data_IF_026629342933
#
_entry.id   IF_026629342933
#
_cell.length_a   1.000
_cell.length_b   1.000
_cell.length_c   1.000
_cell.angle_alpha   90.00
_cell.angle_beta   90.00
_cell.angle_gamma   90.00
#
_symmetry.space_group_name_H-M   'P 1'
#
loop_
_entity.id
_entity.type
_entity.pdbx_description
1 polymer ?
#
# COMPACT_ATOMS: atom_id res chain seq x y z
N UNK A 1 -27.21 -4.98 -40.78
CA UNK A 1 -27.38 -5.70 -40.13
C UNK A 1 -25.82 -5.60 -39.29
N UNK A 2 -25.48 -4.15 -39.56
CA UNK A 2 -23.71 -3.88 -38.81
C UNK A 2 -24.06 -3.39 -37.76
N UNK A 3 -25.28 -2.57 -37.12
CA UNK A 3 -25.17 -2.25 -35.70
C UNK A 3 -25.26 -2.92 -34.43
N UNK A 4 -25.61 -4.47 -34.68
CA UNK A 4 -25.44 -5.23 -33.42
C UNK A 4 -24.02 -5.40 -33.44
N UNK A 5 -23.26 -5.82 -33.95
CA UNK A 5 -21.55 -6.12 -33.50
C UNK A 5 -20.72 -5.08 -33.43
N UNK A 6 -20.56 -3.71 -33.12
CA UNK A 6 -20.10 -2.83 -32.67
C UNK A 6 -20.70 -2.90 -31.41
N UNK A 7 -22.40 -3.01 -30.91
CA UNK A 7 -23.06 -3.07 -29.57
C UNK A 7 -22.24 -4.10 -28.81
N UNK A 8 -22.42 -5.06 -29.18
CA UNK A 8 -21.63 -6.15 -28.31
C UNK A 8 -20.62 -5.87 -28.01
N UNK A 9 -19.27 -5.66 -28.92
CA UNK A 9 -17.72 -4.99 -28.19
C UNK A 9 -17.95 -4.19 -27.52
N UNK A 10 -18.64 -2.90 -27.74
CA UNK A 10 -18.92 -2.47 -26.73
C UNK A 10 -19.33 -2.70 -25.54
N UNK A 11 -20.03 -3.92 -25.22
CA UNK A 11 -20.67 -3.74 -23.87
C UNK A 11 -19.42 -4.92 -23.13
N UNK A 12 -18.75 -5.93 -24.15
CA UNK A 12 -17.67 -6.64 -23.33
C UNK A 12 -16.72 -5.73 -23.30
N UNK A 13 -15.75 -4.51 -23.94
CA UNK A 13 -14.80 -3.62 -23.12
C UNK A 13 -15.40 -2.50 -22.66
N UNK A 14 -16.16 -1.80 -22.59
CA UNK A 14 -16.70 -1.02 -21.87
C UNK A 14 -17.22 -0.67 -20.40
N UNK A 15 -17.60 -1.84 -20.13
CA UNK A 15 -18.44 -1.44 -18.28
C UNK A 15 -17.46 -2.11 -17.69
N UNK A 16 -16.28 -2.03 -17.87
CA UNK A 16 -14.87 -2.62 -16.80
C UNK A 16 -14.26 -1.92 -16.02
N UNK A 17 -14.06 -0.23 -16.33
CA UNK A 17 -13.60 0.72 -16.23
C UNK A 17 -14.33 1.15 -14.91
N UNK A 18 -15.70 1.81 -14.97
CA UNK A 18 -16.66 2.35 -14.19
C UNK A 18 -17.01 1.33 -13.11
N UNK A 19 -16.88 -0.22 -12.95
CA UNK A 19 -17.17 -1.24 -12.09
C UNK A 19 -15.98 -1.31 -11.61
N UNK A 20 -14.52 -1.50 -12.28
CA UNK A 20 -13.74 -1.31 -11.63
C UNK A 20 -13.36 -0.27 -10.79
N UNK A 21 -13.32 1.07 -10.83
CA UNK A 21 -13.46 2.20 -10.16
C UNK A 21 -14.62 2.16 -8.85
N UNK A 22 -16.18 1.49 -9.04
CA UNK A 22 -16.37 1.49 -8.13
C UNK A 22 -16.15 0.59 -7.21
N UNK A 23 -15.54 -0.63 -7.49
CA UNK A 23 -15.35 -1.78 -6.44
C UNK A 23 -13.82 -1.09 -5.82
N UNK A 24 -13.26 0.05 -6.21
CA UNK A 24 -12.00 0.40 -5.72
C UNK A 24 -12.46 1.57 -4.76
N UNK A 25 -13.39 2.16 -4.72
CA UNK A 25 -13.89 2.81 -3.71
C UNK A 25 -14.95 2.71 -2.44
N UNK A 26 -15.14 1.41 -3.12
CA UNK A 26 -16.24 0.57 -2.29
C UNK A 26 -15.42 -0.35 -0.91
N UNK A 27 -14.17 -0.71 -1.35
CA UNK A 27 -13.16 -1.48 -1.00
C UNK A 27 -12.44 -0.58 0.06
N UNK A 28 -12.40 0.39 -0.38
CA UNK A 28 -11.94 1.81 0.56
C UNK A 28 -12.59 2.55 1.30
N UNK A 29 -14.01 2.46 1.08
CA UNK A 29 -15.04 2.97 1.71
C UNK A 29 -15.31 1.95 3.25
N UNK A 30 -15.60 0.48 3.24
CA UNK A 30 -15.34 -0.62 4.05
C UNK A 30 -14.15 -0.71 4.56
N UNK A 31 -12.68 -0.66 4.26
CA UNK A 31 -11.83 -0.60 4.93
C UNK A 31 -11.84 0.99 6.07
N UNK A 32 -12.47 2.34 5.69
CA UNK A 32 -12.19 3.45 6.36
C UNK A 32 -13.83 3.07 7.48
N UNK A 33 -15.06 2.89 6.99
CA UNK A 33 -15.94 2.10 8.13
C UNK A 33 -15.53 1.45 9.05
N UNK A 34 -14.87 0.47 9.10
CA UNK A 34 -14.07 -0.15 9.99
C UNK A 34 -12.95 0.35 11.11
N UNK A 35 -13.04 1.46 10.60
CA UNK A 35 -11.77 1.92 11.74
C UNK A 35 -12.36 2.07 13.08
N UNK A 36 -11.53 1.87 13.85
CA UNK A 36 -12.09 2.49 15.39
C UNK A 36 -11.64 3.95 15.58
N UNK A 37 -11.92 4.29 16.69
CA UNK A 37 -11.55 5.70 17.39
C UNK A 37 -10.19 5.76 17.22
N UNK A 38 -9.94 5.36 17.91
CA UNK A 38 -8.32 5.02 18.15
C UNK A 38 -7.36 4.55 17.07
N UNK A 39 -7.62 4.45 16.15
CA UNK A 39 -6.92 4.42 14.95
C UNK A 39 -7.60 5.83 13.86
N UNK A 40 -8.63 6.30 14.31
CA UNK A 40 -8.89 7.46 13.58
C UNK A 40 -8.03 8.87 14.38
N UNK A 41 -7.91 8.46 15.44
CA UNK A 41 -6.59 9.59 16.43
C UNK A 41 -5.38 9.37 16.06
N UNK A 42 -5.22 7.96 15.99
CA UNK A 42 -3.49 8.09 14.86
C UNK A 42 -3.38 8.50 14.13
N UNK A 43 -4.18 8.20 13.02
CA UNK A 43 -4.19 8.81 11.48
C UNK A 43 -4.03 10.24 11.56
N UNK A 44 -4.92 11.20 12.47
CA UNK A 44 -4.45 12.49 12.79
C UNK A 44 -2.88 12.54 13.14
N UNK A 45 -3.06 12.06 13.92
CA UNK A 45 -1.61 12.49 14.77
C UNK A 45 -0.61 12.19 13.82
N UNK A 46 -0.64 10.96 13.59
CA UNK A 46 0.35 10.41 11.77
C UNK A 46 0.48 12.09 11.24
N UNK A 47 -0.84 12.24 9.98
CA UNK A 47 -0.76 13.35 9.84
C UNK A 47 -0.50 14.84 9.98
N UNK A 48 -0.38 15.42 11.06
CA UNK A 48 0.33 16.44 11.82
C UNK A 48 0.88 15.98 12.48
N UNK A 49 1.70 14.93 12.74
CA UNK A 49 3.42 14.98 13.45
C UNK A 49 4.21 14.96 12.53
N UNK A 50 3.86 14.03 11.43
CA UNK A 50 4.64 13.85 10.05
C UNK A 50 4.76 15.41 9.18
N UNK A 51 4.35 16.43 9.44
CA UNK A 51 4.06 17.85 8.65
C UNK A 51 5.32 18.40 9.66
N UNK A 52 6.23 19.34 8.16
CA UNK A 52 6.93 20.16 8.42
C UNK A 52 6.78 21.27 9.59
N UNK A 53 5.66 21.48 9.77
CA UNK A 53 5.46 22.41 11.03
C UNK A 53 5.14 22.12 12.03
N UNK A 54 4.68 20.81 12.83
CA UNK A 54 5.23 20.00 13.92
C UNK A 54 6.59 20.62 14.31
N UNK A 55 7.54 19.62 13.25
CA UNK A 55 9.00 20.00 14.01
C UNK A 55 9.32 21.50 13.78
N UNK A 56 8.97 22.37 13.57
CA UNK A 56 9.10 23.69 13.67
C UNK A 56 8.60 24.02 14.76
N UNK A 57 7.65 23.58 15.36
CA UNK A 57 6.50 24.10 16.41
C UNK A 57 7.37 23.46 17.49
N UNK A 58 8.10 22.55 17.88
CA UNK A 58 8.92 22.09 18.78
C UNK A 58 10.14 22.29 19.08
N UNK A 59 10.98 22.47 17.61
CA UNK A 59 11.85 23.54 17.71
C UNK A 59 12.28 24.91 18.53
N UNK A 60 10.47 25.75 17.94
CA UNK A 60 10.43 26.94 18.66
C UNK A 60 10.05 26.85 20.35
N UNK A 61 9.26 25.69 20.35
CA UNK A 61 8.95 25.78 22.04
C UNK A 61 10.66 25.07 22.52
N UNK A 62 11.12 24.33 22.21
CA UNK A 62 12.65 24.13 23.04
C UNK A 62 13.37 25.55 23.09
N UNK A 63 13.41 25.77 21.86
CA UNK A 63 14.13 27.03 21.93
C UNK A 63 13.82 28.58 23.24
N UNK A 64 12.10 28.50 23.02
CA UNK A 64 11.48 29.20 24.03
C UNK A 64 11.98 28.91 25.19
N UNK A 65 11.98 27.42 25.48
CA UNK A 65 12.32 26.82 27.24
C UNK A 65 13.50 27.70 27.53
N UNK A 66 14.78 27.10 26.67
CA UNK A 66 15.62 27.26 27.07
C UNK A 66 16.20 29.04 27.37
N UNK A 67 15.54 29.71 26.35
CA UNK A 67 15.72 31.28 26.64
C UNK A 67 15.12 31.43 27.96
N UNK A 68 13.94 31.04 28.38
CA UNK A 68 13.25 31.25 29.74
C UNK A 68 14.00 31.04 30.67
N UNK A 69 14.41 29.80 30.99
CA UNK A 69 15.15 29.15 32.03
C UNK A 69 16.51 29.30 32.21
N UNK A 70 17.33 30.09 30.81
CA UNK A 70 18.67 30.44 31.25
C UNK A 70 18.66 31.70 31.89
N UNK A 71 17.40 32.52 31.92
CA UNK A 71 17.81 33.60 32.77
C UNK A 71 18.09 34.90 32.17
N UNK A 72 18.13 35.08 30.73
CA UNK A 72 18.06 36.19 29.78
C UNK A 72 16.79 37.01 30.49
N UNK A 73 15.66 36.51 30.65
CA UNK A 73 14.49 37.73 30.70
C UNK A 73 14.15 37.66 32.33
N UNK A 74 14.75 39.14 32.68
CA UNK A 74 14.80 39.99 34.08
C UNK A 74 13.00 39.64 34.16
N UNK A 75 13.10 39.34 35.87
CA UNK A 75 11.73 38.75 36.10
C UNK A 75 11.09 37.50 35.74
N UNK A 76 11.79 36.80 35.80
CA UNK A 76 11.31 35.22 35.65
C UNK A 76 12.30 34.36 36.15
N UNK A 77 11.77 33.81 37.55
CA UNK A 77 12.48 32.66 38.19
C UNK A 77 12.85 31.49 37.22
N UNK A 78 14.13 30.89 37.47
CA UNK A 78 14.54 29.74 36.49
C UNK A 78 13.86 28.10 36.93
N UNK A 79 11.97 27.84 36.38
CA UNK A 79 11.61 26.82 36.89
C UNK A 79 12.35 25.54 36.48
N UNK A 80 13.32 25.80 35.51
CA UNK A 80 13.89 24.08 35.04
C UNK A 80 15.10 24.67 34.72
N UNK A 81 16.08 24.99 36.08
CA UNK A 81 17.75 25.21 35.74
C UNK A 81 18.69 24.00 34.87
N UNK A 82 19.40 24.32 34.52
CA UNK A 82 20.38 22.95 33.75
C UNK A 82 20.74 22.16 34.78
N UNK A 83 20.47 20.27 34.35
CA UNK A 83 20.20 19.96 32.83
C UNK A 83 19.09 20.40 32.28
N UNK A 84 17.74 20.82 32.94
CA UNK A 84 16.76 21.16 32.33
C UNK A 84 15.37 18.64 32.31
N UNK A 85 15.66 18.49 33.81
CA UNK A 85 14.95 17.61 33.92
C UNK A 85 13.42 17.59 33.93
N UNK A 86 12.74 18.31 33.94
CA UNK A 86 10.61 18.59 33.54
C UNK A 86 11.18 18.63 32.53
N UNK A 87 11.56 19.47 31.37
CA UNK A 87 11.90 19.04 30.09
C UNK A 87 12.59 18.02 29.42
N UNK A 88 13.35 17.52 30.07
CA UNK A 88 14.06 15.71 29.28
C UNK A 88 12.65 15.25 29.61
N UNK A 89 12.11 14.86 31.21
CA UNK A 89 11.04 13.92 31.29
C UNK A 89 9.48 14.68 30.05
N UNK A 90 9.65 15.21 30.69
CA UNK A 90 8.30 15.47 29.52
C UNK A 90 8.67 15.06 27.78
N UNK A 91 9.46 15.32 27.24
CA UNK A 91 10.03 15.52 25.88
C UNK A 91 10.02 13.57 25.79
N UNK A 92 10.72 13.20 26.85
CA UNK A 92 10.63 11.57 26.60
C UNK A 92 9.59 10.73 26.66
N UNK A 93 8.55 11.37 27.38
CA UNK A 93 7.18 10.88 27.59
C UNK A 93 6.08 11.15 26.07
N UNK A 94 6.47 12.11 25.57
CA UNK A 94 6.31 12.84 24.35
C UNK A 94 6.90 12.07 22.98
N UNK A 95 7.65 11.52 23.32
CA UNK A 95 8.57 10.31 21.87
C UNK A 95 8.04 9.27 22.35
N UNK A 96 7.39 8.69 23.51
CA UNK A 96 7.28 6.86 23.59
C UNK A 96 5.86 7.20 23.21
N UNK A 97 5.06 8.34 23.36
CA UNK A 97 3.71 8.08 23.04
C UNK A 97 3.66 8.26 21.07
N UNK A 98 4.73 9.00 20.53
CA UNK A 98 4.81 9.24 19.71
C UNK A 98 5.14 7.68 18.52
N UNK A 99 6.38 7.39 19.40
CA UNK A 99 6.76 5.93 18.92
C UNK A 99 5.28 4.61 18.49
N UNK A 100 4.33 4.85 19.52
CA UNK A 100 3.85 4.03 20.05
C UNK A 100 2.65 4.17 18.68
N UNK A 101 1.89 5.86 18.37
CA UNK A 101 0.65 5.75 17.57
C UNK A 101 1.89 5.57 16.08
N UNK A 102 2.79 5.98 15.89
CA UNK A 102 3.83 5.67 14.39
C UNK A 102 3.57 4.11 14.28
N UNK A 103 3.69 3.53 15.45
CA UNK A 103 4.11 1.65 15.28
C UNK A 103 2.54 1.08 14.83
N UNK A 104 1.46 1.71 15.44
CA UNK A 104 -0.08 1.31 15.53
C UNK A 104 -0.48 1.93 13.92
N UNK A 105 0.04 2.84 13.38
CA UNK A 105 -0.18 3.59 12.14
C UNK A 105 0.60 2.37 10.79
N UNK A 106 1.89 2.30 11.45
CA UNK A 106 2.43 1.30 10.49
C UNK A 106 2.28 -0.04 10.74
N UNK A 107 1.96 -0.90 12.05
CA UNK A 107 0.83 -2.15 11.92
C UNK A 107 -0.40 -2.14 11.00
N UNK A 108 -1.15 -0.70 10.72
CA UNK A 108 -2.24 -0.84 9.58
C UNK A 108 -1.36 -0.99 8.49
N UNK A 109 -0.77 -0.07 8.03
CA UNK A 109 -0.81 -0.31 6.70
C UNK A 109 0.14 -1.27 6.41
N UNK A 110 0.92 -2.13 7.04
CA UNK A 110 1.35 -3.25 7.31
C UNK A 110 0.06 -4.42 6.60
N UNK A 111 -1.08 -4.26 7.46
CA UNK A 111 -1.87 -5.50 7.10
C UNK A 111 -3.04 -4.97 5.92
N UNK A 112 -2.97 -3.73 5.72
CA UNK A 112 -3.11 -3.44 4.41
C UNK A 112 -2.39 -3.81 3.07
N UNK A 113 -1.27 -3.46 3.30
CA UNK A 113 -0.38 -4.04 2.15
C UNK A 113 -0.05 -5.77 2.16
N UNK A 114 -0.33 -6.34 3.16
CA UNK A 114 -0.32 -7.81 2.64
C UNK A 114 -1.63 -7.69 2.16
N UNK A 115 -2.85 -7.52 2.44
CA UNK A 115 -3.92 -7.98 1.72
C UNK A 115 -3.85 -7.76 -0.06
N UNK A 116 -3.40 -6.55 0.00
CA UNK A 116 -3.13 -5.70 -1.85
C UNK A 116 -2.16 -7.20 -1.80
N UNK A 117 -0.90 -7.25 -1.35
CA UNK A 117 -0.24 -8.70 -2.16
C UNK A 117 -0.67 -9.91 -2.70
N UNK A 118 -1.54 -10.39 -1.38
CA UNK A 118 -2.21 -11.79 -1.75
C UNK A 118 -3.46 -11.56 -2.63
N UNK A 119 -4.13 -10.50 -2.80
CA UNK A 119 -4.90 -9.99 -4.32
C UNK A 119 -4.21 -9.94 -5.84
N UNK A 120 -3.23 -9.06 -5.15
CA UNK A 120 -2.49 -8.91 -6.54
C UNK A 120 -1.71 -10.27 -7.04
N UNK A 121 -1.18 -11.34 -5.92
CA UNK A 121 -0.90 -12.19 -6.53
C UNK A 121 -1.98 -13.20 -6.99
N UNK A 122 -2.94 -13.42 -6.39
CA UNK A 122 -4.55 -14.06 -6.86
C UNK A 122 -4.58 -13.53 -8.36
N UNK A 123 -4.52 -12.41 -8.54
CA UNK A 123 -4.86 -11.54 -10.08
C UNK A 123 -4.24 -11.39 -10.99
N UNK A 124 -2.63 -12.00 -10.71
CA UNK A 124 -1.38 -12.34 -11.52
C UNK A 124 -1.58 -13.93 -11.86
N UNK A 125 -1.90 -14.68 -11.41
CA UNK A 125 -2.15 -16.11 -11.78
C UNK A 125 -3.73 -15.78 -12.52
N UNK A 126 -4.74 -15.83 -12.58
CA UNK A 126 -5.63 -15.43 -12.77
C UNK A 126 -5.05 -14.79 -14.60
N UNK A 127 -4.78 -13.76 -14.29
CA UNK A 127 -4.09 -13.28 -15.65
C UNK A 127 -3.36 -14.19 -16.58
N UNK A 128 -2.42 -14.94 -15.90
CA UNK A 128 -1.14 -15.55 -16.35
C UNK A 128 -2.35 -16.96 -17.18
N UNK A 129 -3.52 -17.66 -15.98
CA UNK A 129 -4.30 -18.29 -16.77
C UNK A 129 -4.96 -17.92 -17.72
N UNK A 130 -5.76 -16.67 -17.88
CA UNK A 130 -5.94 -16.46 -19.45
C UNK A 130 -4.95 -16.10 -20.13
N UNK A 131 -3.88 -15.66 -20.45
CA UNK A 131 -3.12 -14.85 -20.94
C UNK A 131 -2.80 -16.72 -21.80
N UNK A 132 -2.26 -17.87 -20.97
CA UNK A 132 -2.17 -19.36 -21.70
C UNK A 132 -3.58 -19.76 -21.82
N UNK A 133 -4.48 -19.09 -21.91
CA UNK A 133 -5.57 -19.81 -22.27
C UNK A 133 -5.79 -18.97 -24.05
N UNK A 134 -5.34 -17.61 -24.15
CA UNK A 134 -5.44 -17.02 -25.31
C UNK A 134 -4.71 -17.95 -26.05
N UNK A 135 -2.97 -17.97 -25.47
CA UNK A 135 -2.17 -18.42 -26.44
C UNK A 135 -2.69 -19.86 -27.09
N UNK A 136 -3.17 -20.46 -26.22
CA UNK A 136 -3.89 -21.96 -26.73
C UNK A 136 -5.00 -21.66 -27.63
N UNK A 137 -5.72 -20.41 -27.55
CA UNK A 137 -6.91 -20.68 -28.91
C UNK A 137 -6.29 -20.04 -29.75
N UNK A 138 -5.51 -18.80 -29.87
CA UNK A 138 -4.84 -18.42 -31.01
C UNK A 138 -3.90 -19.66 -31.66
N UNK A 139 -3.13 -20.53 -30.68
CA UNK A 139 -2.18 -21.53 -31.61
C UNK A 139 -3.54 -22.92 -32.07
N UNK A 140 -4.55 -22.98 -31.85
CA UNK A 140 -5.74 -23.91 -32.35
C UNK A 140 -6.12 -23.83 -33.26
N UNK A 141 -6.41 -21.79 -33.58
CA UNK A 141 -7.14 -21.00 -34.61
C UNK A 141 -5.52 -21.20 -35.97
N UNK A 142 -4.18 -21.56 -35.62
CA UNK A 142 -3.31 -21.56 -36.38
C UNK A 142 -3.19 -22.54 -37.06
N UNK A 143 -3.42 -23.47 -36.30
CA UNK A 143 -3.44 -24.88 -36.65
C UNK A 143 -4.71 -25.08 -37.87
N UNK A 144 -5.85 -24.94 -37.56
CA UNK A 144 -6.85 -25.12 -38.47
C UNK A 144 -6.49 -24.14 -39.37
N UNK A 145 -5.76 -23.29 -39.80
CA UNK A 145 -5.22 -22.57 -40.93
C UNK A 145 -4.17 -23.30 -41.91
N UNK A 146 -3.79 -24.10 -41.32
CA UNK A 146 -2.72 -25.46 -41.52
C UNK A 146 -1.14 -24.55 -41.11
N UNK A 147 -1.08 -23.72 -40.43
CA UNK A 147 -0.01 -23.48 -40.18
C UNK A 147 0.56 -24.68 -38.80
N UNK A 148 1.96 -25.18 -39.35
CA UNK A 148 2.77 -25.78 -38.27
C UNK A 148 3.45 -25.00 -37.29
N UNK A 149 2.79 -25.30 -35.68
CA UNK A 149 3.59 -24.90 -34.82
C UNK A 149 4.40 -25.68 -33.92
N UNK A 150 4.70 -27.08 -34.43
CA UNK A 150 5.21 -27.82 -33.85
C UNK A 150 6.56 -27.84 -33.38
N UNK A 151 7.27 -26.57 -34.56
CA UNK A 151 8.91 -26.26 -34.35
C UNK A 151 8.89 -24.91 -33.27
N UNK A 152 8.00 -24.33 -32.89
CA UNK A 152 8.08 -22.96 -32.10
C UNK A 152 8.29 -23.46 -31.08
N UNK A 153 9.79 -23.41 -30.39
CA UNK A 153 10.16 -23.65 -29.12
C UNK A 153 9.61 -22.80 -27.65
N UNK A 154 9.19 -21.28 -28.24
CA UNK A 154 8.51 -20.18 -27.68
C UNK A 154 7.13 -20.61 -26.86
N UNK A 155 6.54 -21.02 -28.61
CA UNK A 155 4.87 -21.41 -27.74
C UNK A 155 4.94 -22.41 -26.79
N UNK A 156 5.83 -23.45 -27.05
CA UNK A 156 5.67 -24.64 -26.40
C UNK A 156 5.92 -24.33 -24.96
N UNK A 157 6.92 -23.14 -24.67
CA UNK A 157 7.22 -22.60 -23.18
C UNK A 157 6.34 -21.98 -22.71
N UNK A 158 5.35 -21.09 -23.65
CA UNK A 158 4.32 -20.15 -22.99
C UNK A 158 2.77 -21.27 -22.57
N UNK A 159 2.63 -22.29 -23.19
CA UNK A 159 1.70 -22.98 -23.42
C UNK A 159 1.77 -23.81 -21.66
N UNK A 160 3.49 -24.47 -21.34
CA UNK A 160 3.49 -24.56 -19.92
C UNK A 160 3.15 -23.90 -19.15
N UNK A 161 2.19 -24.88 -17.99
CA UNK A 161 1.05 -24.19 -16.72
C UNK A 161 2.53 -23.69 -16.44
N UNK A 162 2.63 -22.59 -15.94
CA UNK A 162 3.52 -22.46 -14.24
C UNK A 162 2.51 -23.13 -13.58
N UNK A 163 3.01 -24.17 -12.95
CA UNK A 163 2.50 -24.76 -12.12
C UNK A 163 2.43 -24.05 -10.22
N UNK A 164 1.73 -24.61 -9.30
CA UNK A 164 1.70 -23.92 -8.09
C UNK A 164 3.18 -24.47 -7.70
N UNK A 165 3.55 -25.77 -8.11
CA UNK A 165 4.85 -26.10 -7.43
C UNK A 165 6.09 -25.27 -8.62
N UNK A 166 6.43 -24.86 -9.28
CA UNK A 166 7.51 -23.88 -9.99
C UNK A 166 7.39 -22.22 -8.71
N UNK A 167 5.92 -22.42 -8.53
CA UNK A 167 6.20 -21.09 -7.53
C UNK A 167 6.83 -21.40 -6.28
N UNK A 168 5.65 -22.18 -5.66
CA UNK A 168 6.45 -22.83 -4.64
C UNK A 168 8.14 -22.98 -4.26
N UNK A 169 8.50 -23.77 -5.41
CA UNK A 169 10.17 -24.08 -5.29
C UNK A 169 10.53 -22.62 -5.34
N UNK A 170 10.06 -21.69 -6.41
CA UNK A 170 10.89 -20.47 -6.29
C UNK A 170 11.27 -19.66 -5.21
N UNK A 171 10.08 -19.66 -4.44
CA UNK A 171 9.18 -18.97 -3.11
C UNK A 171 10.40 -19.34 -2.10
N UNK A 172 10.35 -21.26 -1.87
CA UNK A 172 11.52 -22.01 -0.85
C UNK A 172 12.89 -21.47 -1.38
N UNK A 173 13.52 -20.98 -2.52
CA UNK A 173 14.80 -21.09 -3.11
C UNK A 173 15.07 -19.22 -3.21
N UNK A 174 13.79 -18.52 -2.54
CA UNK A 174 13.97 -17.15 -2.48
C UNK A 174 14.30 -16.51 -0.29
N UNK A 175 13.64 -17.57 0.10
CA UNK A 175 13.66 -17.81 1.45
C UNK A 175 14.40 -18.32 2.49
N UNK A 176 15.42 -19.37 1.59
CA UNK A 176 16.67 -20.38 2.10
C UNK A 176 17.84 -19.75 1.65
#
# INVERSE_FOLDING_TARGET
MENHHVSFLRTLFGDNEETRRRIYRSIKAKADAKRTNMERMADWMTSNFGSSNFLWLNVVFFAAWILVNTGQIKGVPAFDPFPFILLTTIVSIEAIILAIFVLISQNRTAKVDDLREETHLQLNLISEKEITKLVKMTALLLEKQGIDLSQDPELKKMIRPFSEEEIERRLEKEIL
#
